data_IF_240167848506
#
_entry.id   IF_240167848506
#
_cell.length_a   1.000
_cell.length_b   1.000
_cell.length_c   1.000
_cell.angle_alpha   90.00
_cell.angle_beta   90.00
_cell.angle_gamma   90.00
#
_symmetry.space_group_name_H-M   'P 1'
#
loop_
_entity.id
_entity.type
_entity.pdbx_description
1 polymer ?
#
# COMPACT_ATOMS: atom_id res chain seq x y z
N UNK A 1 -32.06 24.37 25.22
CA UNK A 1 -31.70 23.07 25.92
C UNK A 1 -32.67 21.74 25.45
N UNK A 2 -31.80 21.40 25.82
CA UNK A 2 -32.91 19.63 24.86
C UNK A 2 -33.13 18.85 26.30
N UNK A 3 -34.45 18.46 25.93
CA UNK A 3 -34.94 17.81 27.43
C UNK A 3 -34.56 16.40 27.16
N UNK A 4 -33.61 16.07 28.78
CA UNK A 4 -32.77 15.27 29.40
C UNK A 4 -33.09 13.84 28.64
N UNK A 5 -34.06 12.65 28.03
CA UNK A 5 -34.08 12.35 27.72
C UNK A 5 -33.68 11.52 26.16
N UNK A 6 -34.19 12.87 25.25
CA UNK A 6 -33.61 12.95 23.93
C UNK A 6 -32.77 13.40 23.96
N UNK A 7 -32.03 13.96 24.37
CA UNK A 7 -30.00 14.25 24.71
C UNK A 7 -29.58 12.93 24.90
N UNK A 8 -30.18 12.17 26.11
CA UNK A 8 -29.35 11.07 26.22
C UNK A 8 -29.66 9.99 25.14
N UNK A 9 -30.81 9.85 24.26
CA UNK A 9 -30.82 8.81 22.82
C UNK A 9 -30.49 9.11 21.66
N UNK A 10 -30.20 10.69 21.59
CA UNK A 10 -29.40 11.05 20.59
C UNK A 10 -27.86 10.88 20.66
N UNK A 11 -26.84 10.54 22.13
CA UNK A 11 -25.89 10.50 22.17
C UNK A 11 -25.66 8.86 22.11
N UNK A 12 -26.37 7.91 22.35
CA UNK A 12 -26.47 6.78 22.26
C UNK A 12 -26.28 6.29 20.68
N UNK A 13 -27.24 6.76 20.00
CA UNK A 13 -27.13 6.58 18.40
C UNK A 13 -26.01 7.06 17.67
N UNK A 14 -25.44 8.32 18.44
CA UNK A 14 -24.09 8.67 17.42
C UNK A 14 -22.65 7.82 18.38
N UNK A 15 -22.89 7.07 19.52
CA UNK A 15 -21.90 6.81 19.70
C UNK A 15 -22.30 5.01 19.07
N UNK A 16 -23.41 4.56 18.87
CA UNK A 16 -23.49 3.45 18.11
C UNK A 16 -23.20 3.40 16.65
N UNK A 17 -23.25 4.64 16.12
CA UNK A 17 -22.98 5.02 14.17
C UNK A 17 -21.25 4.95 14.49
N UNK A 18 -20.68 5.37 15.52
CA UNK A 18 -19.17 5.96 15.79
C UNK A 18 -18.51 4.13 15.94
N UNK A 19 -19.09 3.50 16.59
CA UNK A 19 -18.86 1.79 16.69
C UNK A 19 -19.07 1.33 15.47
N UNK A 20 -19.91 1.40 14.83
CA UNK A 20 -20.37 0.67 13.82
C UNK A 20 -19.37 1.13 12.87
N UNK A 21 -19.22 2.77 12.46
CA UNK A 21 -18.15 2.83 11.11
C UNK A 21 -16.63 2.81 11.76
N UNK A 22 -16.15 2.50 12.98
CA UNK A 22 -15.29 1.89 13.41
C UNK A 22 -14.54 0.50 12.96
N UNK A 23 -15.72 -0.03 13.22
CA UNK A 23 -15.74 -1.83 12.88
C UNK A 23 -15.41 -1.94 11.37
N UNK A 24 -16.51 -1.21 10.40
CA UNK A 24 -16.02 -1.20 9.13
C UNK A 24 -15.32 -0.79 8.56
N UNK A 25 -14.24 0.08 9.13
CA UNK A 25 -12.92 0.62 9.00
C UNK A 25 -11.81 -0.50 9.07
N UNK A 26 -11.86 -0.73 10.36
CA UNK A 26 -10.95 -2.32 10.93
C UNK A 26 -11.11 -3.38 9.74
N UNK A 27 -12.66 -3.53 9.79
CA UNK A 27 -12.69 -4.87 8.39
C UNK A 27 -12.07 -4.52 7.30
N UNK A 28 -11.88 -3.05 6.34
CA UNK A 28 -11.89 -2.81 5.56
C UNK A 28 -10.06 -2.89 5.10
N UNK A 29 -9.82 -1.95 6.52
CA UNK A 29 -8.10 -2.04 6.74
C UNK A 29 -7.56 -3.73 6.99
N UNK A 30 -8.20 -4.63 7.37
CA UNK A 30 -8.01 -6.07 7.93
C UNK A 30 -8.33 -6.46 6.35
N UNK A 31 -9.05 -6.51 5.56
CA UNK A 31 -8.98 -7.26 4.23
C UNK A 31 -8.18 -6.41 3.18
N UNK A 32 -7.93 -5.22 3.12
CA UNK A 32 -6.72 -4.90 2.53
C UNK A 32 -5.04 -5.24 2.72
N UNK A 33 -5.05 -5.23 4.19
CA UNK A 33 -3.68 -5.59 4.23
C UNK A 33 -3.61 -7.23 3.89
N UNK A 34 -4.31 -7.96 4.19
CA UNK A 34 -4.55 -9.28 3.24
C UNK A 34 -4.04 -9.44 2.51
N UNK A 35 -4.95 -8.70 1.37
CA UNK A 35 -4.58 -8.71 0.05
C UNK A 35 -3.14 -8.07 -0.32
N UNK A 36 -2.78 -7.27 0.40
CA UNK A 36 -1.53 -6.28 -0.16
C UNK A 36 -0.38 -7.27 0.13
N UNK A 37 -0.68 -8.53 1.77
CA UNK A 37 0.16 -9.48 2.08
C UNK A 37 0.61 -10.23 0.87
N UNK A 38 -0.82 -11.27 0.17
CA UNK A 38 -0.63 -11.73 -0.72
C UNK A 38 -0.08 -11.74 -1.91
N UNK A 39 -0.37 -10.30 -2.15
CA UNK A 39 0.44 -9.65 -3.73
C UNK A 39 1.79 -9.50 -3.48
N UNK A 40 2.36 -9.04 -2.57
CA UNK A 40 3.69 -9.47 -2.21
C UNK A 40 4.16 -10.44 -2.07
N UNK A 41 3.59 -11.17 -1.55
CA UNK A 41 4.28 -12.73 -1.46
C UNK A 41 4.42 -13.16 -3.20
N UNK A 42 3.18 -13.36 -3.39
CA UNK A 42 3.06 -13.40 -5.13
C UNK A 42 4.44 -12.82 -5.79
N UNK A 43 4.53 -11.55 -5.73
CA UNK A 43 5.49 -10.98 -6.38
C UNK A 43 6.98 -11.35 -5.80
N UNK A 44 6.95 -12.19 -5.07
CA UNK A 44 8.11 -12.37 -3.89
C UNK A 44 8.60 -13.56 -4.69
N UNK A 45 7.78 -14.73 -4.68
CA UNK A 45 7.59 -16.03 -5.34
C UNK A 45 7.92 -16.14 -6.85
N UNK A 46 7.11 -15.05 -7.77
CA UNK A 46 7.61 -15.25 -8.99
C UNK A 46 8.94 -14.80 -9.32
N UNK A 47 9.58 -13.60 -8.46
CA UNK A 47 11.53 -13.05 -8.82
C UNK A 47 11.70 -13.93 -8.25
N UNK A 48 11.48 -14.72 -7.45
CA UNK A 48 12.22 -16.03 -6.53
C UNK A 48 12.42 -16.98 -7.58
N UNK A 49 11.65 -17.61 -8.21
CA UNK A 49 11.44 -18.67 -9.81
C UNK A 49 11.99 -17.80 -10.95
N UNK A 50 12.02 -16.72 -10.99
CA UNK A 50 12.60 -16.11 -12.29
C UNK A 50 14.20 -16.22 -11.94
N UNK A 51 14.94 -15.88 -10.64
CA UNK A 51 15.91 -15.75 -9.98
C UNK A 51 16.75 -17.45 -10.09
N UNK A 52 16.19 -18.28 -9.56
CA UNK A 52 15.85 -19.68 -9.82
C UNK A 52 16.64 -20.43 -11.15
N UNK A 53 15.76 -20.00 -12.10
CA UNK A 53 15.13 -20.45 -13.74
C UNK A 53 16.81 -19.42 -14.05
N UNK A 54 17.62 -18.37 -13.97
CA UNK A 54 18.45 -17.93 -14.46
C UNK A 54 19.54 -17.97 -14.00
N UNK A 55 19.49 -19.04 -12.43
CA UNK A 55 20.49 -19.60 -11.92
C UNK A 55 21.30 -20.50 -12.28
N UNK A 56 19.98 -21.31 -13.23
CA UNK A 56 20.49 -23.11 -13.96
C UNK A 56 20.07 -23.66 -12.18
N UNK A 57 18.89 -23.27 -11.50
CA UNK A 57 18.28 -24.01 -10.17
C UNK A 57 19.68 -24.20 -9.31
N UNK A 58 20.82 -23.52 -8.85
CA UNK A 58 21.82 -23.51 -8.38
C UNK A 58 21.30 -22.30 -7.28
N UNK A 59 20.42 -21.71 -6.59
CA UNK A 59 20.25 -20.18 -5.76
C UNK A 59 19.81 -21.33 -4.86
N UNK A 60 21.43 -21.09 -4.36
CA UNK A 60 21.28 -21.28 -2.53
C UNK A 60 21.29 -20.86 -1.41
N UNK A 61 20.50 -20.40 -0.56
CA UNK A 61 20.14 -19.49 0.29
C UNK A 61 20.59 -19.92 2.27
N UNK A 62 21.77 -19.60 2.28
CA UNK A 62 22.27 -19.74 3.53
C UNK A 62 21.82 -19.01 4.88
N UNK A 63 21.80 -19.69 6.33
CA UNK A 63 21.17 -18.58 7.40
C UNK A 63 19.84 -18.35 7.73
N UNK A 64 18.87 -18.97 7.14
CA UNK A 64 17.60 -18.33 7.44
C UNK A 64 17.44 -17.00 6.33
N UNK A 65 18.13 -17.13 4.98
CA UNK A 65 17.58 -16.12 4.46
C UNK A 65 16.73 -15.89 3.79
N UNK A 66 16.09 -17.17 3.43
CA UNK A 66 14.64 -17.03 2.50
C UNK A 66 13.47 -17.07 4.03
N UNK A 67 13.27 -17.42 4.97
CA UNK A 67 12.84 -16.74 6.11
C UNK A 67 12.65 -15.77 6.36
N UNK A 68 13.80 -14.74 6.33
CA UNK A 68 14.19 -13.42 6.56
C UNK A 68 13.22 -12.54 4.98
N UNK A 69 13.53 -12.91 4.26
CA UNK A 69 12.82 -12.51 2.83
C UNK A 69 11.54 -12.68 2.64
N UNK A 70 10.92 -14.07 3.23
CA UNK A 70 9.17 -14.46 3.38
C UNK A 70 9.00 -13.34 4.38
N UNK A 71 9.32 -13.01 5.48
CA UNK A 71 8.85 -12.29 6.70
C UNK A 71 9.29 -11.06 6.00
N UNK A 72 10.16 -10.31 5.29
CA UNK A 72 10.09 -9.33 4.67
C UNK A 72 9.19 -8.78 3.82
N UNK A 73 8.61 -9.80 2.97
CA UNK A 73 7.53 -9.48 2.28
C UNK A 73 6.36 -9.38 2.91
N UNK A 74 6.31 -9.94 3.97
CA UNK A 74 4.61 -9.63 4.63
C UNK A 74 5.11 -8.63 5.12
N UNK A 75 5.74 -8.15 5.49
CA UNK A 75 6.25 -6.58 6.49
C UNK A 75 5.98 -5.67 5.59
N UNK A 76 6.71 -5.49 4.18
CA UNK A 76 6.37 -4.98 2.75
C UNK A 76 4.79 -4.86 2.14
N UNK A 77 4.08 -6.03 2.14
CA UNK A 77 2.87 -6.09 2.09
C UNK A 77 2.25 -5.26 2.94
N UNK A 78 1.80 -5.45 4.44
CA UNK A 78 1.84 -4.35 5.51
C UNK A 78 1.75 -2.89 5.22
N UNK A 79 2.86 -2.78 4.99
CA UNK A 79 3.29 -1.24 4.37
C UNK A 79 2.55 -0.69 3.33
N UNK A 80 1.71 -1.21 2.83
CA UNK A 80 1.21 -1.03 1.35
C UNK A 80 -0.16 -1.26 1.80
N UNK A 81 -0.86 -1.82 2.71
CA UNK A 81 -1.70 -2.24 3.15
C UNK A 81 -2.60 -1.45 4.17
N UNK A 82 -1.74 -1.20 5.84
CA UNK A 82 -2.46 0.11 6.22
C UNK A 82 -2.50 1.01 5.58
N UNK A 83 -2.03 1.91 4.85
CA UNK A 83 -2.47 3.16 5.12
C UNK A 83 -3.72 3.47 3.55
N UNK A 84 -4.09 2.09 3.23
CA UNK A 84 -5.05 2.62 2.38
C UNK A 84 -6.28 2.92 2.79
N UNK A 85 -6.42 3.52 4.48
CA UNK A 85 -7.43 4.14 5.12
C UNK A 85 -7.67 5.32 5.00
N UNK A 86 -6.43 6.17 4.41
CA UNK A 86 -6.09 7.43 4.06
C UNK A 86 -6.81 7.51 2.98
N UNK A 87 -7.65 6.53 2.05
CA UNK A 87 -8.66 7.05 1.13
C UNK A 87 -10.33 6.89 1.65
N UNK A 88 -10.18 6.88 2.98
CA UNK A 88 -11.84 7.11 3.07
C UNK A 88 -11.46 8.71 3.98
N UNK A 89 -10.89 9.43 4.23
CA UNK A 89 -10.56 10.48 4.70
C UNK A 89 -11.04 11.23 3.22
N UNK A 90 -12.07 12.15 3.49
CA UNK A 90 -12.84 13.15 2.26
C UNK A 90 -11.80 14.35 2.01
N UNK A 91 -11.71 14.66 3.50
CA UNK A 91 -10.44 16.18 3.58
C UNK A 91 -9.31 16.42 3.08
N UNK A 92 -9.10 15.10 2.68
CA UNK A 92 -7.63 15.11 1.83
C UNK A 92 -7.79 15.16 -0.02
N UNK A 93 -7.25 15.89 -0.58
CA UNK A 93 -7.60 15.83 -2.41
C UNK A 93 -6.73 14.63 -2.62
N UNK A 94 -7.19 14.09 -3.46
CA UNK A 94 -6.65 12.63 -4.07
C UNK A 94 -5.14 12.35 -4.29
N UNK A 95 -4.71 12.96 -4.95
CA UNK A 95 -2.82 13.04 -5.37
C UNK A 95 -2.32 13.25 -4.06
N UNK A 96 -2.81 13.72 -2.70
CA UNK A 96 -1.81 14.03 -1.19
C UNK A 96 -2.26 12.63 -0.89
N UNK A 97 -3.24 12.09 -0.82
CA UNK A 97 -3.59 10.32 -0.34
C UNK A 97 -3.19 9.68 -1.17
N UNK A 98 -2.68 9.26 -2.56
CA UNK A 98 -1.47 8.70 -2.83
C UNK A 98 -0.28 8.64 -3.02
N UNK A 99 0.32 10.29 -2.85
CA UNK A 99 1.72 10.44 -2.19
C UNK A 99 2.04 9.84 -0.47
N UNK A 100 0.96 10.08 -0.01
CA UNK A 100 0.98 9.08 1.53
C UNK A 100 1.26 8.04 1.83
N UNK A 101 0.31 7.39 0.88
CA UNK A 101 0.19 6.04 0.77
C UNK A 101 1.40 5.47 0.08
N UNK A 102 1.89 5.71 -1.15
CA UNK A 102 2.87 5.50 -1.72
C UNK A 102 4.25 5.78 -1.05
N UNK A 103 4.14 6.55 -0.43
CA UNK A 103 5.56 7.45 0.34
C UNK A 103 5.92 6.42 1.37
N UNK A 104 4.88 5.92 2.07
CA UNK A 104 4.74 4.98 3.09
C UNK A 104 5.77 3.75 3.11
N UNK A 105 4.54 3.14 1.98
CA UNK A 105 5.12 1.87 1.56
C UNK A 105 6.74 2.05 1.07
N UNK A 106 6.61 2.92 0.10
CA UNK A 106 8.17 2.80 -0.56
C UNK A 106 9.30 2.95 1.10
N UNK A 107 8.66 3.65 1.91
CA UNK A 107 9.67 3.55 3.13
C UNK A 107 10.21 2.65 3.65
N UNK A 108 8.93 2.16 3.85
CA UNK A 108 8.94 0.10 4.71
C UNK A 108 9.73 -0.63 3.63
N UNK A 109 9.06 -0.32 1.94
CA UNK A 109 10.24 -1.41 1.76
C UNK A 109 11.96 -1.04 1.06
N UNK A 110 11.89 0.23 1.73
CA UNK A 110 13.76 0.79 1.51
C UNK A 110 14.32 0.01 2.72
N UNK A 111 13.73 0.27 3.74
CA UNK A 111 13.73 -0.42 4.93
C UNK A 111 14.10 -1.09 4.90
N UNK A 112 13.17 -2.61 5.15
CA UNK A 112 13.06 -3.87 4.68
C UNK A 112 14.33 -3.96 3.94
N UNK A 113 14.10 -3.85 2.24
CA UNK A 113 14.88 -4.44 1.51
C UNK A 113 16.40 -4.27 1.82
N UNK A 114 17.03 -3.21 2.78
CA UNK A 114 17.94 -3.60 3.31
C UNK A 114 18.88 -4.15 4.16
N UNK A 115 17.66 -4.46 5.84
CA UNK A 115 17.18 -5.28 6.67
C UNK A 115 17.81 -6.61 5.84
N UNK A 116 16.93 -7.24 5.42
CA UNK A 116 16.55 -8.56 4.71
C UNK A 116 17.81 -8.88 3.70
N UNK A 117 18.69 -7.68 3.04
CA UNK A 117 19.81 -7.75 2.20
C UNK A 117 19.41 -8.10 1.26
N UNK A 118 18.18 -8.17 0.21
CA UNK A 118 18.02 -7.78 -0.88
C UNK A 118 18.74 -6.41 -1.88
N UNK A 119 19.55 -5.56 -1.17
CA UNK A 119 20.47 -4.97 -1.98
C UNK A 119 21.62 -5.23 -1.92
N UNK A 120 22.02 -6.69 -1.59
CA UNK A 120 23.34 -7.15 -2.36
C UNK A 120 24.18 -7.52 -0.76
N UNK A 121 23.68 -7.22 0.01
CA UNK A 121 24.57 -7.43 1.28
C UNK A 121 25.86 -6.57 1.71
N UNK A 122 25.65 -5.74 2.37
CA UNK A 122 27.52 -5.45 3.03
C UNK A 122 27.34 -3.96 2.76
N UNK A 123 26.54 -2.72 3.50
CA UNK A 123 27.31 -2.13 4.05
C UNK A 123 27.62 -0.58 2.75
N UNK A 124 27.30 -1.03 1.34
CA UNK A 124 27.71 0.20 0.66
C UNK A 124 26.46 0.67 0.43
N UNK A 125 26.25 2.22 0.89
CA UNK A 125 25.20 3.12 0.88
C UNK A 125 24.85 3.68 -0.58
N UNK A 126 26.19 3.72 -1.29
CA UNK A 126 25.35 4.11 -3.19
C UNK A 126 24.72 2.95 -3.18
N UNK A 127 24.52 1.59 -3.10
CA UNK A 127 23.87 0.55 -3.63
C UNK A 127 22.47 1.14 -3.19
N UNK A 128 22.26 1.08 -1.59
CA UNK A 128 20.88 1.23 -1.61
C UNK A 128 20.29 2.54 -2.05
N UNK A 129 21.48 3.63 -2.53
CA UNK A 129 20.72 4.86 -2.81
C UNK A 129 19.93 4.81 -4.23
N UNK A 130 20.78 4.07 -4.81
CA UNK A 130 20.42 3.76 -6.62
C UNK A 130 19.54 2.82 -6.23
N UNK A 131 19.06 2.03 -5.44
CA UNK A 131 17.76 1.65 -5.04
C UNK A 131 16.64 1.91 -4.95
N UNK A 132 16.93 2.61 -4.01
CA UNK A 132 15.69 3.69 -3.70
C UNK A 132 15.43 5.21 -4.70
N UNK A 133 16.45 5.25 -5.38
CA UNK A 133 16.10 6.56 -6.41
C UNK A 133 15.44 5.29 -7.80
N UNK A 134 16.13 4.20 -8.08
CA UNK A 134 15.03 3.46 -9.13
C UNK A 134 13.94 3.23 -8.63
N UNK A 135 13.70 2.96 -7.66
CA UNK A 135 12.40 2.65 -6.85
C UNK A 135 11.11 3.71 -6.97
N UNK A 136 11.51 4.58 -6.38
CA UNK A 136 10.76 6.14 -6.53
C UNK A 136 10.46 6.23 -7.74
N UNK A 137 11.52 6.28 -8.84
CA UNK A 137 11.71 6.56 -10.13
C UNK A 137 10.27 5.50 -11.08
N UNK A 138 10.18 4.41 -10.70
CA UNK A 138 9.32 3.59 -10.96
C UNK A 138 7.97 3.68 -10.21
N UNK A 139 7.63 3.92 -8.84
CA UNK A 139 6.99 4.47 -8.26
C UNK A 139 6.10 5.44 -9.18
N UNK A 140 6.88 6.61 -9.21
CA UNK A 140 5.89 7.71 -10.06
C UNK A 140 6.08 7.63 -11.28
N UNK A 141 6.29 7.14 -12.13
CA UNK A 141 6.34 6.41 -13.30
C UNK A 141 4.42 5.78 -13.18
N UNK A 142 4.48 4.28 -12.77
CA UNK A 142 3.41 4.08 -12.21
C UNK A 142 2.23 5.04 -12.10
N UNK A 143 2.69 6.09 -10.81
CA UNK A 143 1.35 6.76 -10.29
C UNK A 143 0.86 7.78 -11.54
N UNK A 144 1.65 8.28 -12.44
CA UNK A 144 1.84 8.94 -13.32
C UNK A 144 0.59 8.45 -14.65
N UNK A 145 1.07 7.33 -15.25
CA UNK A 145 0.35 6.43 -15.58
C UNK A 145 -0.89 6.50 -15.18
N UNK A 146 -1.41 6.20 -13.75
CA UNK A 146 -2.58 6.01 -13.17
C UNK A 146 -3.37 7.86 -13.40
N UNK A 147 -2.87 8.29 -12.69
CA UNK A 147 -2.86 9.41 -13.23
C UNK A 147 -3.58 10.19 -14.36
N UNK A 148 -2.56 9.61 -15.75
CA UNK A 148 -3.69 10.15 -17.06
C UNK A 148 -4.46 9.30 -17.12
N UNK A 149 -4.66 7.78 -16.85
CA UNK A 149 -5.74 7.13 -16.99
C UNK A 149 -7.04 7.94 -16.47
N UNK A 150 -7.20 7.71 -15.04
CA UNK A 150 -8.22 8.13 -14.34
C UNK A 150 -8.73 9.62 -14.92
N UNK A 151 -7.66 10.55 -15.20
CA UNK A 151 -8.13 11.99 -16.06
C UNK A 151 -8.70 11.86 -16.99
N UNK A 152 -8.43 10.90 -17.82
CA UNK A 152 -8.89 10.32 -19.06
C UNK A 152 -10.52 10.15 -18.90
N UNK A 153 -10.56 8.76 -18.04
CA UNK A 153 -11.92 8.45 -17.48
C UNK A 153 -12.56 9.54 -17.11
N UNK A 154 -12.62 10.10 -15.89
CA UNK A 154 -13.21 11.80 -15.52
C UNK A 154 -13.83 12.18 -17.00
N UNK A 155 -12.44 12.77 -17.60
CA UNK A 155 -13.27 13.47 -18.75
C UNK A 155 -14.14 12.77 -19.81
N UNK A 156 -13.92 11.67 -20.23
CA UNK A 156 -15.44 10.54 -20.82
C UNK A 156 -16.41 10.80 -19.80
N UNK A 157 -17.13 10.48 -18.90
CA UNK A 157 -17.81 10.65 -17.49
C UNK A 157 -18.41 11.81 -17.63
N UNK A 158 -17.81 13.48 -17.86
CA UNK A 158 -18.22 14.25 -18.05
C UNK A 158 -18.73 15.09 -19.40
N UNK A 159 -18.30 15.09 -20.39
CA UNK A 159 -18.68 14.52 -21.83
C UNK A 159 -20.05 14.22 -22.00
N UNK A 160 -19.75 12.57 -21.32
CA UNK A 160 -21.13 11.68 -21.28
C UNK A 160 -22.37 12.34 -20.35
N UNK A 161 -22.05 12.90 -19.23
CA UNK A 161 -23.09 13.91 -18.51
C UNK A 161 -23.24 15.44 -19.46
N UNK A 162 -22.98 15.94 -20.24
CA UNK A 162 -23.10 16.79 -20.78
C UNK A 162 -23.98 16.86 -22.29
N UNK A 163 -23.21 15.42 -22.75
CA UNK A 163 -24.51 15.38 -23.86
C UNK A 163 -25.94 14.53 -23.39
N UNK A 164 -26.13 14.43 -22.09
CA UNK A 164 -27.40 14.34 -21.57
C UNK A 164 -28.02 15.46 -21.20
N UNK A 165 -28.09 16.20 -21.05
CA UNK A 165 -28.31 17.81 -20.81
C UNK A 165 -29.19 18.43 -22.15
#
# INVERSE_FOLDING_TARGET
>A
MCPGNTCRRLRTILDYKEEEAMKETVTDVAKSSAISIGMSLTIFCLIGMIGDIMSGGSFSLDHYRFTKMVIGSMIVGLGFGLPTFIYRKDSLPMPVRVIIHMGTGCIIYTIVAYAVGWMGGSGNILKVMVAAVVQLTVAFIIWYLFMRYYRREAKRMNDRIQELK
#
